data_IF_690878623545
#
_entry.id   IF_690878623545
#
_cell.length_a   1.000
_cell.length_b   1.000
_cell.length_c   1.000
_cell.angle_alpha   90.00
_cell.angle_beta   90.00
_cell.angle_gamma   90.00
#
_symmetry.space_group_name_H-M   'P 1'
#
loop_
_entity.id
_entity.type
_entity.pdbx_description
1 polymer ?
#
# COMPACT_ATOMS: atom_id res chain seq x y z
N UNK A 1 15.78 9.95 16.09
CA UNK A 1 14.47 9.35 15.47
C UNK A 1 14.50 8.57 14.43
N UNK A 2 14.03 7.58 14.11
CA UNK A 2 13.65 6.94 13.00
C UNK A 2 12.51 6.85 12.73
N UNK A 3 12.29 6.45 11.52
CA UNK A 3 10.69 6.84 11.21
C UNK A 3 10.33 5.39 10.34
N UNK A 4 9.18 4.71 10.79
CA UNK A 4 8.63 3.60 10.18
C UNK A 4 7.48 3.68 9.78
N UNK A 5 7.58 3.75 8.29
CA UNK A 5 6.10 4.02 7.42
C UNK A 5 5.72 2.73 7.42
N UNK A 6 4.45 3.31 7.43
CA UNK A 6 3.29 1.20 7.22
C UNK A 6 2.58 1.61 5.47
N UNK A 7 3.04 0.81 4.84
CA UNK A 7 2.25 0.52 4.01
C UNK A 7 1.13 -0.59 3.89
N UNK A 8 0.79 -0.80 5.00
CA UNK A 8 0.04 -1.93 4.85
C UNK A 8 -1.24 -1.73 4.44
N UNK A 9 -2.57 -2.81 4.05
CA UNK A 9 -3.70 -2.76 3.51
C UNK A 9 -4.07 -3.68 2.51
N UNK A 10 -5.05 -4.00 2.03
CA UNK A 10 -5.78 -4.99 1.33
C UNK A 10 -6.10 -4.39 -0.04
N UNK A 11 -5.99 -2.86 -0.36
CA UNK A 11 -6.57 -2.09 -1.11
C UNK A 11 -7.74 -2.17 -2.14
N UNK A 12 -8.64 -2.43 -1.40
CA UNK A 12 -10.11 -3.33 -1.89
C UNK A 12 -10.84 -1.72 -2.07
N UNK A 13 -10.91 -0.87 -1.07
CA UNK A 13 -11.88 0.41 -0.99
C UNK A 13 -11.73 1.18 -2.04
N UNK A 14 -10.72 1.52 -3.30
CA UNK A 14 -10.43 1.92 -4.22
C UNK A 14 -10.85 1.18 -5.29
N UNK A 15 -11.64 -0.08 -5.19
CA UNK A 15 -11.64 -0.76 -6.38
C UNK A 15 -12.21 -0.26 -7.17
N UNK A 16 -12.55 -0.36 -8.63
CA UNK A 16 -11.79 -0.96 -9.18
C UNK A 16 -10.18 -0.61 -9.99
N UNK A 17 -9.71 0.58 -9.55
CA UNK A 17 -8.56 0.92 -9.37
C UNK A 17 -7.46 0.46 -8.63
N UNK A 18 -7.92 -0.35 -7.77
CA UNK A 18 -6.87 -1.05 -6.39
C UNK A 18 -7.38 -2.47 -6.68
N UNK A 19 -6.11 -3.04 -6.35
CA UNK A 19 -6.24 -4.81 -5.92
C UNK A 19 -5.22 -4.99 -4.39
N UNK A 20 -4.64 -6.66 -4.81
CA UNK A 20 -4.14 -7.20 -3.76
C UNK A 20 -2.64 -6.64 -3.83
N UNK A 21 -2.35 -6.40 -4.63
CA UNK A 21 -0.63 -5.82 -5.57
C UNK A 21 -0.65 -4.82 -5.74
N UNK A 22 -1.80 -4.04 -6.44
CA UNK A 22 -1.88 -2.73 -6.52
C UNK A 22 -2.82 -1.59 -5.29
N UNK A 23 -2.47 -1.74 -4.05
CA UNK A 23 -3.05 -1.27 -2.87
C UNK A 23 -3.28 0.35 -3.23
N UNK A 24 -4.30 0.82 -2.73
CA UNK A 24 -5.14 2.45 -2.50
C UNK A 24 -3.76 3.48 -2.59
N UNK A 25 -2.83 2.83 -2.09
CA UNK A 25 -1.58 4.09 -1.65
C UNK A 25 -0.59 4.22 -2.92
N UNK A 26 -1.15 3.17 -3.76
CA UNK A 26 0.14 3.39 -4.69
C UNK A 26 -0.49 3.96 -6.15
N UNK A 27 -2.14 4.20 -5.94
CA UNK A 27 -2.70 5.16 -7.12
C UNK A 27 -2.12 6.70 -7.22
N UNK A 28 -1.51 7.05 -8.21
CA UNK A 28 -1.32 8.39 -9.21
C UNK A 28 -2.11 8.69 -9.25
N UNK A 29 -2.87 9.76 -8.02
CA UNK A 29 -4.46 10.32 -8.91
C UNK A 29 -4.16 11.38 -7.80
N UNK A 30 -3.31 11.79 -6.89
CA UNK A 30 -2.80 13.42 -6.34
C UNK A 30 -2.27 14.37 -7.40
N UNK A 31 -2.43 15.78 -7.04
CA UNK A 31 -1.30 16.63 -7.42
C UNK A 31 -0.24 16.42 -7.19
N UNK A 32 0.65 16.35 -8.04
CA UNK A 32 2.17 16.58 -7.71
C UNK A 32 2.58 18.04 -7.68
N UNK A 33 3.78 18.36 -6.83
CA UNK A 33 4.03 19.95 -6.95
C UNK A 33 4.77 19.96 -8.23
N UNK A 34 5.26 19.04 -9.29
CA UNK A 34 5.81 19.75 -10.59
C UNK A 34 4.74 19.40 -11.46
N UNK A 35 3.39 19.25 -11.05
CA UNK A 35 2.33 19.71 -12.38
C UNK A 35 1.91 18.27 -12.63
N UNK A 36 2.48 17.18 -12.28
CA UNK A 36 1.70 16.00 -12.95
C UNK A 36 0.87 15.37 -11.23
N UNK A 37 0.84 13.86 -11.81
CA UNK A 37 0.27 13.03 -9.77
C UNK A 37 1.46 12.52 -9.35
N UNK A 38 1.07 12.42 -8.19
CA UNK A 38 1.48 11.07 -7.13
C UNK A 38 0.51 10.52 -6.67
N UNK A 39 1.23 9.08 -6.36
CA UNK A 39 0.36 8.37 -5.06
C UNK A 39 0.24 9.18 -3.86
N UNK A 40 -0.25 8.61 -3.05
CA UNK A 40 -0.25 8.90 -1.40
C UNK A 40 0.55 8.64 -0.88
N UNK A 41 1.54 7.37 -1.20
CA UNK A 41 2.79 6.87 -0.72
C UNK A 41 4.19 8.25 -0.94
N UNK A 42 3.83 8.40 -2.49
CA UNK A 42 5.04 9.25 -2.68
C UNK A 42 5.02 10.82 -2.23
N UNK A 43 3.69 11.01 -1.82
CA UNK A 43 3.26 12.45 -0.96
C UNK A 43 3.87 12.19 0.11
N UNK A 44 3.93 11.58 1.10
CA UNK A 44 4.00 11.27 2.29
C UNK A 44 5.57 10.81 2.39
N UNK A 45 5.85 10.37 1.60
CA UNK A 45 7.40 10.14 1.76
C UNK A 45 8.18 11.09 1.13
N UNK A 46 7.16 12.18 0.33
CA UNK A 46 8.32 13.48 -0.01
C UNK A 46 8.03 14.41 1.08
N UNK A 47 6.87 14.71 2.23
CA UNK A 47 7.20 15.83 2.98
C UNK A 47 7.74 15.38 4.11
N UNK A 48 7.84 14.01 4.25
CA UNK A 48 8.94 13.67 5.23
C UNK A 48 10.28 13.57 5.25
N UNK A 49 10.71 13.88 3.78
CA UNK A 49 11.86 14.21 2.99
C UNK A 49 11.59 15.87 3.22
N UNK A 50 11.05 16.56 2.70
CA UNK A 50 11.15 17.80 3.14
C UNK A 50 11.41 18.71 4.48
N UNK A 51 10.52 18.01 5.46
CA UNK A 51 10.61 18.55 6.56
C UNK A 51 11.71 18.37 7.14
N UNK A 52 12.76 17.67 6.62
CA UNK A 52 14.28 16.88 6.99
C UNK A 52 14.20 16.11 8.35
N UNK A 53 13.05 15.74 8.46
CA UNK A 53 12.90 14.45 9.78
C UNK A 53 13.52 13.64 10.06
N UNK A 54 14.18 13.17 8.48
CA UNK A 54 14.58 11.77 8.65
C UNK A 54 15.49 11.56 6.91
N UNK A 55 16.92 11.01 7.62
CA UNK A 55 17.74 10.26 6.21
C UNK A 55 17.45 9.13 5.92
N UNK A 56 16.78 8.64 7.27
CA UNK A 56 16.80 7.10 7.56
C UNK A 56 14.86 6.46 8.26
N UNK A 57 14.49 6.47 6.72
CA UNK A 57 12.98 6.03 6.54
C UNK A 57 13.09 4.23 6.44
N UNK A 58 12.31 3.92 7.47
CA UNK A 58 11.84 1.87 7.27
C UNK A 58 10.70 1.97 6.77
N UNK A 59 10.18 0.97 5.68
CA UNK A 59 8.68 0.75 5.30
C UNK A 59 8.88 -0.27 5.22
N UNK A 60 7.33 -0.64 6.26
CA UNK A 60 6.93 -1.97 6.37
C UNK A 60 6.06 -2.03 5.65
N UNK A 61 6.26 -3.63 4.75
CA UNK A 61 5.41 -4.01 3.96
C UNK A 61 4.55 -4.97 3.38
N UNK A 62 4.10 -5.74 2.72
CA UNK A 62 3.96 -7.10 2.42
C UNK A 62 4.79 -7.08 1.21
N UNK A 63 4.94 -8.55 1.16
CA UNK A 63 6.11 -8.76 0.40
C UNK A 63 5.50 -8.43 -1.14
N UNK A 64 4.28 -8.47 -1.51
CA UNK A 64 3.46 -8.50 -2.74
C UNK A 64 4.11 -6.98 -3.39
N UNK A 65 3.91 -5.97 -2.18
CA UNK A 65 4.13 -4.47 -2.51
C UNK A 65 5.53 -4.09 -2.65
N UNK A 66 6.02 -5.20 -2.20
CA UNK A 66 7.89 -4.47 -3.00
C UNK A 66 7.90 -3.80 -3.70
N UNK A 67 7.90 -4.10 -5.50
CA UNK A 67 7.80 -3.92 -6.35
C UNK A 67 7.21 -2.53 -7.32
N UNK A 68 5.76 -2.53 -6.37
CA UNK A 68 5.50 -0.77 -6.17
C UNK A 68 5.64 0.04 -5.55
N UNK A 69 6.23 -0.41 -4.54
CA UNK A 69 6.93 0.41 -3.19
C UNK A 69 8.56 1.11 -4.00
N UNK A 70 8.86 -0.07 -4.53
CA UNK A 70 10.56 0.45 -5.71
C UNK A 70 10.73 0.91 -6.32
N UNK A 71 9.31 1.11 -7.20
CA UNK A 71 9.29 1.42 -8.58
C UNK A 71 8.87 3.31 -8.32
N UNK A 72 8.32 3.54 -7.26
CA UNK A 72 7.63 4.93 -7.18
C UNK A 72 8.90 5.69 -6.39
N UNK A 73 9.61 5.17 -5.01
CA UNK A 73 9.93 5.94 -4.03
C UNK A 73 11.83 5.51 -4.68
N UNK A 74 12.23 4.17 -5.45
CA UNK A 74 13.77 4.39 -5.80
C UNK A 74 13.65 2.80 -5.10
N UNK A 75 15.31 2.69 -5.04
CA UNK A 75 15.93 1.29 -4.76
C UNK A 75 16.66 1.75 -3.42
N UNK A 76 17.30 2.99 -3.34
CA UNK A 76 17.96 3.67 -1.78
C UNK A 76 17.09 3.47 -0.28
N UNK A 77 16.10 2.56 -0.15
CA UNK A 77 15.20 2.70 0.72
C UNK A 77 15.33 1.26 1.62
N UNK A 78 15.37 1.97 3.14
CA UNK A 78 14.99 -0.16 3.83
C UNK A 78 13.61 -0.29 3.90
N UNK A 79 13.55 -1.61 3.30
CA UNK A 79 12.55 -1.93 3.09
C UNK A 79 12.34 -3.67 3.95
N UNK A 80 11.11 -3.29 5.07
CA UNK A 80 11.14 -4.41 6.03
C UNK A 80 9.81 -5.21 5.42
N UNK A 81 9.40 -6.48 4.57
CA UNK A 81 8.53 -6.81 4.07
C UNK A 81 7.96 -8.63 5.12
N UNK A 82 6.92 -8.10 5.38
CA UNK A 82 6.10 -8.93 6.37
C UNK A 82 6.03 -10.95 6.02
N UNK A 83 6.22 -11.53 6.68
CA UNK A 83 5.90 -13.12 6.41
C UNK A 83 4.71 -13.07 5.62
N UNK A 84 3.61 -12.58 6.67
CA UNK A 84 1.93 -12.41 6.13
C UNK A 84 1.54 -11.64 6.84
N UNK A 85 0.39 -11.22 6.61
CA UNK A 85 -0.53 -10.59 7.22
C UNK A 85 -0.95 -10.58 8.02
N UNK A 86 -0.23 -10.08 9.35
CA UNK A 86 -1.15 -10.37 10.61
C UNK A 86 -2.18 -8.79 11.82
N UNK A 87 -2.49 -7.69 11.25
CA UNK A 87 -2.22 -6.39 11.66
C UNK A 87 -1.26 -5.86 11.50
N UNK A 88 -1.41 -3.91 12.18
CA UNK A 88 -0.28 -3.19 12.17
C UNK A 88 0.39 -3.57 13.66
N UNK A 89 0.11 -4.17 14.86
CA UNK A 89 1.40 -4.66 15.48
C UNK A 89 2.55 -5.11 15.52
N UNK A 90 2.06 -6.56 14.50
CA UNK A 90 3.29 -7.34 14.16
C UNK A 90 4.41 -6.73 13.24
N UNK A 91 3.59 -6.15 12.63
CA UNK A 91 4.15 -5.39 10.96
C UNK A 91 5.00 -4.13 11.95
N UNK A 92 4.73 -3.30 12.97
CA UNK A 92 5.73 -2.49 13.69
C UNK A 92 6.79 -2.90 14.40
N UNK A 93 6.37 -4.34 15.04
CA UNK A 93 7.70 -5.07 15.92
C UNK A 93 8.66 -5.67 15.34
N UNK A 94 8.13 -6.00 13.84
CA UNK A 94 9.00 -6.43 12.93
C UNK A 94 10.05 -4.96 12.00
N UNK A 95 9.67 -3.95 11.78
CA UNK A 95 10.25 -3.17 11.57
C UNK A 95 11.33 -2.56 12.76
N UNK A 96 10.61 -2.64 14.02
CA UNK A 96 11.09 -2.22 15.18
C UNK A 96 12.45 -3.16 15.46
N UNK A 97 12.55 -4.63 15.42
CA UNK A 97 13.29 -5.16 15.36
C UNK A 97 13.98 -5.44 14.70
N UNK A 98 14.31 -4.91 13.38
CA UNK A 98 15.19 -4.68 12.08
C UNK A 98 15.99 -3.58 12.44
N UNK A 99 15.45 -2.61 12.75
CA UNK A 99 15.69 -1.37 13.19
C UNK A 99 17.01 -1.50 14.62
N UNK A 100 16.52 -2.66 15.32
CA UNK A 100 17.21 -2.80 16.34
C UNK A 100 18.53 -3.73 16.03
N UNK A 101 18.35 -4.98 15.49
CA UNK A 101 19.30 -6.37 15.56
C UNK A 101 20.28 -5.77 13.87
N UNK A 102 19.41 -5.61 12.88
CA UNK A 102 20.10 -5.12 11.34
C UNK A 102 20.78 -3.99 11.61
N UNK A 103 20.26 -2.41 12.05
CA UNK A 103 20.55 -1.41 11.93
C UNK A 103 21.50 -1.13 12.94
N UNK A 104 21.63 -2.21 14.49
CA UNK A 104 22.23 -1.64 15.51
C UNK A 104 21.78 -0.34 16.13
N UNK A 105 20.54 0.19 15.78
CA UNK A 105 20.25 1.03 16.60
C UNK A 105 20.17 0.91 18.11
N UNK A 106 20.20 2.18 18.74
CA UNK A 106 20.23 2.30 20.63
C UNK A 106 18.53 2.13 20.59
N UNK A 107 18.85 0.92 21.68
CA UNK A 107 17.15 0.72 22.04
C UNK A 107 16.50 1.95 23.11
N UNK A 108 17.33 3.22 23.22
CA UNK A 108 16.93 4.49 23.85
C UNK A 108 16.52 5.29 22.67
N UNK A 109 16.82 4.87 21.39
CA UNK A 109 16.33 5.46 19.92
C UNK A 109 14.92 5.70 19.68
N UNK A 110 14.28 6.79 19.75
CA UNK A 110 12.88 6.71 18.95
C UNK A 110 12.99 6.45 17.49
N UNK A 111 11.40 5.73 17.80
CA UNK A 111 10.98 5.16 16.44
C UNK A 111 9.71 6.05 16.64
N UNK A 112 9.37 6.62 15.43
CA UNK A 112 8.31 7.38 15.18
C UNK A 112 7.55 6.83 13.67
N UNK A 113 5.93 5.74 14.20
CA UNK A 113 5.03 5.10 13.48
C UNK A 113 4.51 6.07 12.55
N UNK A 114 4.47 6.05 11.17
CA UNK A 114 3.06 7.00 10.38
C UNK A 114 2.81 6.26 9.47
N UNK A 115 1.33 6.30 8.83
CA UNK A 115 1.03 5.74 7.97
C UNK A 115 1.21 6.01 6.52
N UNK A 116 1.51 5.50 5.70
CA UNK A 116 1.52 5.95 4.15
C UNK A 116 0.48 6.22 3.35
N UNK A 117 -0.74 6.26 4.08
CA UNK A 117 -2.19 6.58 3.34
C UNK A 117 -2.50 7.54 4.17
N UNK A 118 -1.92 8.89 5.00
CA UNK A 118 -2.71 9.64 5.22
C UNK A 118 -2.25 11.05 4.58
N UNK A 119 -3.43 11.71 4.19
CA UNK A 119 -3.49 13.26 3.55
C UNK A 119 -3.19 14.19 4.73
N UNK A 120 -2.28 14.73 4.84
CA UNK A 120 -1.77 15.73 5.58
C UNK A 120 -1.57 17.34 4.89
N UNK A 121 -1.44 18.46 5.72
CA UNK A 121 -0.39 19.49 5.42
C UNK A 121 0.55 19.43 6.11
N UNK A 122 1.72 20.31 5.37
CA UNK A 122 3.09 20.10 5.68
C UNK A 122 3.69 20.12 7.50
N UNK A 123 2.15 20.94 7.91
CA UNK A 123 2.35 21.30 9.29
C UNK A 123 2.00 19.95 10.30
N UNK A 124 1.59 18.85 9.68
CA UNK A 124 1.93 17.77 10.06
C UNK A 124 2.91 16.83 10.53
N UNK A 125 3.60 17.23 9.72
CA UNK A 125 5.03 16.52 9.71
C UNK A 125 5.82 16.78 10.72
N UNK A 126 5.96 18.51 11.07
CA UNK A 126 6.45 19.33 12.27
C UNK A 126 5.67 18.68 13.17
N UNK A 127 4.81 18.09 13.35
CA UNK A 127 4.12 17.55 14.73
C UNK A 127 4.92 16.20 15.31
N UNK A 128 5.03 15.43 14.13
CA UNK A 128 6.40 14.19 14.37
C UNK A 128 7.44 14.49 15.23
N UNK A 129 7.95 15.67 15.15
CA UNK A 129 9.43 16.52 16.14
C UNK A 129 8.79 16.07 17.15
N UNK A 130 7.62 16.95 18.00
CA UNK A 130 7.26 17.21 18.78
C UNK A 130 6.61 15.94 19.56
N UNK A 131 6.19 14.69 19.00
CA UNK A 131 5.88 13.59 19.47
C UNK A 131 7.29 12.80 19.64
N UNK A 132 8.24 13.12 18.74
CA UNK A 132 9.63 12.26 19.24
C UNK A 132 9.97 12.56 20.57
N UNK A 133 10.00 13.99 20.71
CA UNK A 133 10.89 14.89 21.80
C UNK A 133 10.09 14.47 23.03
N UNK A 134 8.74 14.38 22.69
CA UNK A 134 8.23 14.01 23.81
C UNK A 134 8.39 12.12 24.64
N UNK A 135 8.96 11.63 23.74
CA UNK A 135 8.90 10.27 24.63
C UNK A 135 10.83 10.55 24.26
N UNK A 136 11.87 11.26 24.14
CA UNK A 136 12.57 11.39 23.86
C UNK A 136 13.11 11.78 25.79
N UNK A 137 12.11 12.76 25.74
CA UNK A 137 12.14 13.62 27.36
C UNK A 137 11.84 12.95 28.04
N UNK A 138 11.16 11.66 28.16
CA UNK A 138 10.70 10.41 29.24
C UNK A 138 9.86 11.02 29.63
N UNK A 139 9.00 11.87 28.91
CA UNK A 139 7.66 12.27 29.18
C UNK A 139 6.33 11.44 29.62
N UNK A 140 6.76 10.64 28.12
CA UNK A 140 5.74 9.30 28.38
C UNK A 140 6.27 7.75 27.85
N UNK A 141 5.77 6.62 27.66
CA UNK A 141 6.28 5.46 26.68
C UNK A 141 5.90 5.74 25.86
N UNK A 142 4.62 5.80 25.60
CA UNK A 142 4.07 6.00 24.10
C UNK A 142 3.58 7.49 24.03
N UNK A 143 3.50 8.07 23.21
CA UNK A 143 3.15 9.08 22.10
C UNK A 143 2.10 9.06 21.12
N UNK A 144 0.35 9.56 20.99
CA UNK A 144 0.08 9.83 20.02
C UNK A 144 -0.39 10.62 19.06
N UNK A 145 -0.63 10.85 18.12
CA UNK A 145 -0.90 12.22 17.23
C UNK A 145 -2.51 12.00 17.38
N UNK A 146 -3.63 12.83 18.55
CA UNK A 146 -4.75 13.20 18.08
C UNK A 146 -5.35 14.40 17.36
N UNK A 147 -6.50 13.96 16.33
CA UNK A 147 -6.87 14.78 15.48
C UNK A 147 -8.18 15.52 16.05
N UNK A 148 -8.34 16.20 16.00
CA UNK A 148 -9.86 17.32 16.27
C UNK A 148 -10.96 16.55 15.35
N UNK A 149 -11.92 15.58 16.06
CA UNK A 149 -12.84 15.00 15.32
C UNK A 149 -13.77 16.28 14.37
N UNK A 150 -14.80 15.87 12.84
CA UNK A 150 -15.31 16.19 12.59
C UNK A 150 -16.68 16.04 12.07
N UNK A 151 -16.73 14.86 13.14
CA UNK A 151 -18.12 13.58 12.83
C UNK A 151 -18.24 12.37 13.78
N UNK A 152 -18.84 11.86 14.03
CA UNK A 152 -18.90 10.65 14.92
C UNK A 152 -18.77 9.44 14.05
N UNK A 153 -17.59 9.73 13.61
CA UNK A 153 -16.66 8.45 13.00
C UNK A 153 -16.62 6.79 13.86
N UNK A 154 -17.75 5.79 13.19
CA UNK A 154 -16.99 4.41 13.88
C UNK A 154 -16.08 4.24 13.22
N UNK A 155 -15.07 4.51 12.58
CA UNK A 155 -13.86 3.93 11.73
C UNK A 155 -12.65 4.14 12.57
N UNK A 156 -12.57 5.25 12.83
CA UNK A 156 -11.34 5.73 13.84
C UNK A 156 -11.31 5.08 15.77
N UNK A 157 -10.39 4.89 16.06
CA UNK A 157 -9.99 5.04 17.35
C UNK A 157 -10.07 6.35 17.80
N UNK A 158 -10.51 6.85 19.25
CA UNK A 158 -10.92 7.56 20.03
C UNK A 158 -9.74 7.71 20.98
N UNK A 159 -9.67 8.92 21.34
CA UNK A 159 -8.16 9.53 22.47
C UNK A 159 -9.20 10.53 23.54
N UNK A 160 -9.16 10.24 24.41
CA UNK A 160 -10.13 11.07 25.88
C UNK A 160 -8.84 11.34 26.56
N UNK A 161 -8.38 12.84 26.26
CA UNK A 161 -7.22 13.30 26.86
C UNK A 161 -7.92 13.59 28.65
N UNK A 162 -6.78 13.74 29.75
CA UNK A 162 -7.15 13.37 31.01
C UNK A 162 -7.33 15.14 31.62
N UNK A 163 -7.08 15.70 30.66
CA UNK A 163 -6.97 17.26 31.29
C UNK A 163 -6.31 18.02 32.34
N UNK A 164 -5.32 16.67 31.72
CA UNK A 164 -4.10 16.92 33.07
C UNK A 164 -2.85 17.00 32.24
N UNK A 165 -2.15 17.96 32.19
CA UNK A 165 -0.48 17.89 31.55
C UNK A 165 0.36 17.46 32.57
N UNK A 166 1.40 16.51 31.75
CA UNK A 166 2.40 15.81 32.67
C UNK A 166 3.86 16.47 31.93
N UNK A 167 4.72 16.96 32.27
CA UNK A 167 5.69 17.61 32.27
C UNK A 167 5.66 18.38 30.28
N UNK A 168 4.71 19.16 30.30
CA UNK A 168 4.48 19.88 29.33
C UNK A 168 3.81 18.85 28.15
N UNK A 169 2.97 18.25 27.80
CA UNK A 169 2.33 17.20 27.36
C UNK A 169 0.69 16.98 28.12
N UNK A 170 -0.25 16.65 26.96
CA UNK A 170 -1.38 16.09 27.67
C UNK A 170 -1.45 14.69 27.65
N UNK A 171 -1.57 13.90 29.18
CA UNK A 171 -1.67 12.66 29.08
C UNK A 171 -3.31 12.14 28.58
N UNK A 172 -3.23 10.23 28.11
CA UNK A 172 -4.69 10.16 28.17
C UNK A 172 -5.40 9.61 29.25
N UNK A 173 -6.78 10.05 29.32
CA UNK A 173 -7.46 9.24 30.19
C UNK A 173 -8.19 7.71 29.90
N UNK A 174 -8.39 7.68 28.68
CA UNK A 174 -8.49 6.37 28.17
C UNK A 174 -8.49 6.57 26.52
N UNK A 175 -8.38 5.13 26.00
CA UNK A 175 -8.57 5.21 24.17
C UNK A 175 -9.71 4.29 24.06
N UNK A 176 -10.44 4.05 22.82
CA UNK A 176 -11.58 3.24 22.56
C UNK A 176 -11.58 3.21 21.17
N UNK A 177 -11.20 1.30 20.54
CA UNK A 177 -11.32 1.84 19.12
C UNK A 177 -12.26 1.32 18.72
N UNK A 178 -12.85 1.99 17.78
CA UNK A 178 -14.07 1.89 16.71
C UNK A 178 -15.21 1.75 17.74
N UNK A 179 -15.72 3.14 18.50
CA UNK A 179 -16.56 2.65 19.47
C UNK A 179 -18.14 2.97 18.40
N UNK A 180 -19.21 2.46 18.60
CA UNK A 180 -20.69 2.48 17.89
C UNK A 180 -20.86 4.11 18.35
N UNK A 181 -21.59 4.78 17.29
CA UNK A 181 -21.87 5.88 16.53
C UNK A 181 -22.02 6.72 17.90
N UNK A 182 -23.00 5.78 18.34
CA UNK A 182 -23.55 6.70 19.71
C UNK A 182 -22.64 7.25 20.62
N UNK A 183 -21.55 6.15 21.58
CA UNK A 183 -20.67 6.14 22.14
C UNK A 183 -19.58 7.61 21.01
N UNK A 184 -19.50 7.81 20.15
CA UNK A 184 -18.85 8.56 19.62
C UNK A 184 -19.03 9.98 19.54
N UNK A 185 -19.92 10.48 19.40
CA UNK A 185 -21.20 11.40 19.96
C UNK A 185 -20.41 11.57 21.36
N UNK A 186 -20.88 10.62 22.64
CA UNK A 186 -20.61 10.96 23.87
C UNK A 186 -19.00 11.31 24.33
N UNK A 187 -18.12 10.36 23.22
CA UNK A 187 -16.25 11.05 23.34
C UNK A 187 -16.00 12.47 22.88
N UNK A 188 -16.78 12.68 21.49
CA UNK A 188 -16.53 13.56 21.44
C UNK A 188 -17.39 15.40 22.27
N UNK A 189 -18.82 14.61 22.95
CA UNK A 189 -18.72 15.89 23.34
C UNK A 189 -18.04 16.17 24.96
N UNK A 190 -16.70 15.15 25.40
CA UNK A 190 -16.24 15.13 26.30
C UNK A 190 -14.38 15.59 25.74
N UNK A 191 -14.54 16.09 24.70
CA UNK A 191 -13.14 16.72 24.40
C UNK A 191 -12.36 15.16 23.52
N UNK A 192 -13.15 14.50 23.04
CA UNK A 192 -12.43 13.15 22.22
C UNK A 192 -11.49 13.79 21.40
N UNK A 193 -10.47 13.05 20.91
CA UNK A 193 -9.74 13.48 19.62
C UNK A 193 -9.72 11.96 18.47
N UNK A 194 -9.63 11.77 17.38
CA UNK A 194 -9.48 10.29 16.81
C UNK A 194 -7.93 10.06 16.96
N UNK A 195 -7.67 8.77 16.91
CA UNK A 195 -6.41 8.76 17.25
C UNK A 195 -5.67 8.61 15.38
N UNK A 196 -4.44 9.68 15.30
CA UNK A 196 -4.48 9.70 13.50
C UNK A 196 -3.61 8.62 13.31
N UNK A 197 -3.55 7.59 14.01
CA UNK A 197 -2.49 6.27 13.34
C UNK A 197 -0.91 6.52 13.52
N UNK A 198 -0.55 7.47 14.09
CA UNK A 198 0.95 7.83 14.50
C UNK A 198 1.18 7.36 15.81
N UNK A 199 2.48 6.61 15.86
CA UNK A 199 2.80 6.49 17.43
C UNK A 199 4.26 6.29 17.45
N UNK A 200 4.66 7.09 18.75
CA UNK A 200 6.10 6.86 18.80
C UNK A 200 6.43 6.57 20.10
N UNK A 201 7.41 5.85 20.34
CA UNK A 201 8.21 5.04 21.28
C UNK A 201 9.79 4.90 21.18
N UNK A 202 10.24 4.70 22.37
CA UNK A 202 11.71 4.40 22.36
C UNK A 202 11.86 2.63 21.78
N UNK A 203 12.97 2.31 20.84
CA UNK A 203 12.89 0.86 21.05
C UNK A 203 12.70 -0.24 21.51
N UNK A 204 13.28 -0.10 22.76
CA UNK A 204 13.80 -0.73 23.83
C UNK A 204 11.68 -1.30 24.62
N UNK A 205 11.01 -0.34 24.24
CA UNK A 205 9.39 -0.62 24.69
C UNK A 205 9.20 -1.20 23.78
N UNK A 206 8.94 -1.38 22.95
CA UNK A 206 8.65 -2.77 21.70
C UNK A 206 9.46 -3.47 22.00
N UNK A 207 10.45 -3.59 22.01
CA UNK A 207 11.49 -5.19 22.28
C UNK A 207 11.01 -5.29 23.53
N UNK A 208 10.87 -4.78 24.57
CA UNK A 208 9.99 -5.54 25.71
C UNK A 208 8.99 -6.14 25.50
N UNK A 209 7.84 -5.69 24.35
CA UNK A 209 6.59 -6.69 24.09
C UNK A 209 6.92 -7.66 23.15
N UNK A 210 7.85 -7.92 22.03
CA UNK A 210 8.39 -8.68 21.29
C UNK A 210 8.51 -10.10 22.26
N UNK A 211 9.30 -9.52 23.23
CA UNK A 211 10.21 -10.50 23.91
C UNK A 211 8.89 -11.42 24.85
N UNK A 212 7.99 -10.70 25.12
CA UNK A 212 6.50 -11.60 25.49
C UNK A 212 5.87 -12.66 24.76
N UNK A 213 6.63 -12.57 23.53
CA UNK A 213 5.78 -13.58 22.32
C UNK A 213 7.11 -14.58 21.97
N UNK A 214 8.34 -13.91 21.63
CA UNK A 214 9.53 -14.08 20.56
C UNK A 214 10.64 -14.48 21.49
N UNK A 215 11.56 -15.02 22.64
CA UNK A 215 12.81 -15.15 22.45
C UNK A 215 13.37 -14.55 21.55
N UNK A 216 14.19 -13.68 21.51
CA UNK A 216 14.82 -13.08 20.27
C UNK A 216 15.82 -12.31 20.26
N UNK A 217 17.38 -12.19 19.50
CA UNK A 217 18.65 -11.70 20.03
C UNK A 217 18.71 -11.25 18.24
N UNK A 218 18.13 -11.63 17.43
CA UNK A 218 18.21 -11.48 15.97
C UNK A 218 16.80 -11.15 14.94
N UNK A 219 17.10 -10.52 13.80
CA UNK A 219 15.68 -10.08 13.11
C UNK A 219 15.67 -11.02 12.31
N UNK A 220 16.13 -12.35 12.03
CA UNK A 220 16.02 -13.28 11.48
C UNK A 220 14.76 -14.65 12.63
N UNK A 221 15.38 -14.61 13.53
CA UNK A 221 14.73 -15.00 14.97
C UNK A 221 12.88 -14.11 15.03
N UNK A 222 12.98 -13.36 14.83
CA UNK A 222 11.53 -12.74 15.16
C UNK A 222 11.10 -13.11 13.96
N UNK A 223 11.70 -12.93 12.57
CA UNK A 223 10.87 -13.30 10.83
C UNK A 223 10.55 -14.23 11.47
N UNK A 224 11.16 -15.43 11.38
CA UNK A 224 11.04 -17.06 11.99
C UNK A 224 9.96 -17.30 12.54
N UNK A 225 9.37 -16.60 13.87
CA UNK A 225 8.68 -16.80 14.17
C UNK A 225 7.56 -16.04 14.46
N UNK A 226 7.66 -14.92 13.40
CA UNK A 226 6.49 -13.56 13.41
C UNK A 226 5.37 -14.54 13.57
N UNK A 227 4.45 -15.72 13.18
CA UNK A 227 3.36 -16.05 13.73
C UNK A 227 2.80 -16.62 14.90
N UNK A 228 4.34 -16.15 15.59
CA UNK A 228 3.60 -16.50 17.68
C UNK A 228 3.25 -14.91 17.75
N UNK A 229 3.58 -13.90 16.82
CA UNK A 229 3.19 -11.76 17.42
C UNK A 229 1.14 -12.30 16.84
N UNK A 230 0.85 -11.66 17.76
CA UNK A 230 -0.97 -11.69 17.68
C UNK A 230 -1.23 -10.75 16.87
N UNK A 231 -2.26 -11.44 15.63
CA UNK A 231 -3.09 -10.93 15.08
C UNK A 231 -3.90 -9.87 15.28
N UNK A 232 -2.94 -8.56 15.85
CA UNK A 232 -4.04 -7.76 16.12
C UNK A 232 -3.46 -6.44 15.84
N UNK A 233 -4.58 -5.10 15.50
CA UNK A 233 -3.97 -3.49 15.57
C UNK A 233 -2.42 -3.72 16.85
N UNK A 234 -1.87 -2.46 16.43
CA UNK A 234 -0.84 -2.04 17.44
C UNK A 234 -2.05 -1.09 18.78
N UNK A 235 -3.08 -0.59 18.30
CA UNK A 235 -3.93 -0.30 19.07
C UNK A 235 -4.08 -1.04 20.68
N UNK A 236 -4.98 -2.58 19.54
CA UNK A 236 -5.60 -3.19 20.70
C UNK A 236 -4.22 -4.08 21.67
N UNK A 237 -3.05 -4.17 21.01
CA UNK A 237 -2.16 -4.76 21.74
C UNK A 237 -0.99 -3.86 22.60
N UNK A 238 -0.85 -2.72 21.72
CA UNK A 238 -0.43 -1.53 23.07
C UNK A 238 -0.44 -0.35 23.74
N UNK A 239 -1.44 0.01 22.58
CA UNK A 239 -2.35 1.64 23.07
C UNK A 239 -3.27 1.51 24.02
N UNK A 240 -3.62 0.27 24.10
CA UNK A 240 -5.12 0.13 25.34
C UNK A 240 -4.64 -0.32 26.63
N UNK A 241 -3.35 -1.29 26.30
CA UNK A 241 -2.54 -1.73 27.55
C UNK A 241 -1.45 -1.22 28.32
N UNK A 242 -1.14 -0.14 27.62
CA UNK A 242 -0.29 0.96 28.16
C UNK A 242 0.03 1.95 28.90
N UNK A 243 0.11 2.60 30.13
CA UNK A 243 -0.16 3.21 31.03
C UNK A 243 0.20 4.61 31.26
N UNK A 244 1.43 5.10 30.71
CA UNK A 244 2.02 6.17 30.07
C UNK A 244 1.92 6.43 28.89
N UNK A 245 0.36 7.19 28.36
CA UNK A 245 0.58 7.79 26.66
C UNK A 245 0.15 9.02 26.71
N UNK A 246 0.48 10.30 26.26
CA UNK A 246 0.84 11.18 25.57
C UNK A 246 -0.15 11.24 24.38
N UNK A 247 -0.81 12.27 24.59
CA UNK A 247 -1.37 13.02 23.00
C UNK A 247 -0.57 14.62 22.91
N UNK A 248 -0.60 14.13 21.38
CA UNK A 248 -0.51 15.92 21.07
C UNK A 248 -1.48 16.39 19.92
N UNK A 249 -2.00 17.16 20.30
CA UNK A 249 -3.24 17.81 19.52
C UNK A 249 -2.34 18.48 18.02
N UNK A 250 -3.55 17.74 16.67
CA UNK A 250 -2.98 18.45 15.84
C UNK A 250 -4.85 18.83 15.35
N UNK A 251 -4.18 20.23 14.81
CA UNK A 251 -5.59 21.19 14.38
C UNK A 251 -5.58 21.20 12.61
N UNK A 252 -4.66 20.92 12.08
CA UNK A 252 -4.82 21.08 10.91
C UNK A 252 -5.64 20.40 9.84
N UNK A 253 -4.87 20.07 8.27
CA UNK A 253 -5.78 19.55 7.86
C UNK A 253 -5.47 18.00 7.73
N UNK A 254 -5.99 17.22 7.86
CA UNK A 254 -5.85 15.60 8.07
C UNK A 254 -7.15 14.95 7.80
N UNK A 255 -6.75 13.98 6.60
CA UNK A 255 -7.73 13.34 5.86
C UNK A 255 -7.57 11.75 5.56
N UNK A 256 -8.42 10.74 6.02
CA UNK A 256 -8.25 9.65 5.70
C UNK A 256 -8.41 9.39 4.30
N UNK A 257 -7.81 9.17 3.12
CA UNK A 257 -8.54 9.11 2.26
C UNK A 257 -8.50 7.45 1.85
N UNK A 258 -9.68 6.60 2.49
CA UNK A 258 -9.73 5.42 2.35
C UNK A 258 -11.27 5.10 1.30
N UNK A 259 -11.72 5.92 0.98
CA UNK A 259 -12.92 5.83 -0.02
C UNK A 259 -12.91 6.92 -1.24
N UNK A 260 -13.31 6.41 -1.99
CA UNK A 260 -13.56 6.93 -3.35
C UNK A 260 -14.29 8.52 -3.24
N UNK A 261 -15.35 8.58 -1.80
CA UNK A 261 -15.87 9.77 -1.84
C UNK A 261 -14.62 10.89 -0.99
N UNK A 262 -13.82 10.26 0.41
CA UNK A 262 -13.00 10.88 0.76
C UNK A 262 -11.70 11.00 -0.60
N UNK A 263 -11.25 10.76 -1.46
CA UNK A 263 -10.52 10.89 -2.37
C UNK A 263 -11.12 11.89 -3.44
N UNK A 264 -12.32 11.63 -3.99
CA UNK A 264 -12.84 12.43 -5.22
C UNK A 264 -12.85 13.93 -4.47
N UNK A 265 -13.25 14.24 -3.08
CA UNK A 265 -13.36 15.64 -2.48
C UNK A 265 -11.58 16.48 -2.94
N UNK A 266 -10.59 15.21 -3.25
CA UNK A 266 -9.15 16.26 -3.34
C UNK A 266 -8.67 16.07 -4.32
N UNK A 267 -9.16 15.75 -5.41
CA UNK A 267 -9.14 15.21 -6.57
C UNK A 267 -9.25 17.04 -7.47
N UNK A 268 -8.31 17.64 -8.03
CA UNK A 268 -8.35 18.67 -8.56
C UNK A 268 -9.53 18.38 -9.87
N UNK A 269 -9.34 17.61 -10.42
CA UNK A 269 -10.43 16.81 -11.77
C UNK A 269 -11.12 16.33 -11.59
N UNK A 270 -12.41 16.46 -11.75
CA UNK A 270 -13.30 15.33 -11.26
C UNK A 270 -13.56 14.08 -12.68
N UNK A 271 -12.67 14.30 -13.42
CA UNK A 271 -12.65 13.57 -15.07
C UNK A 271 -11.51 13.70 -15.82
N UNK A 272 -11.01 12.31 -15.53
CA UNK A 272 -9.58 11.41 -16.07
C UNK A 272 -9.76 10.62 -16.68
N UNK A 273 -9.23 10.91 -17.82
CA UNK A 273 -9.23 9.73 -18.77
C UNK A 273 -10.17 9.88 -20.31
N UNK A 274 -10.38 8.75 -21.39
CA UNK A 274 -10.88 9.01 -21.77
C UNK A 274 -12.29 9.07 -21.69
N UNK A 275 -13.23 10.32 -21.98
CA UNK A 275 -14.30 10.17 -21.07
C UNK A 275 -15.01 11.23 -22.13
N UNK A 276 -16.47 11.09 -21.86
CA UNK A 276 -17.50 11.86 -22.25
C UNK A 276 -18.56 12.71 -22.10
N UNK A 277 -18.70 13.42 -21.62
CA UNK A 277 -20.03 13.94 -20.97
C UNK A 277 -21.54 14.40 -21.43
N UNK A 278 -22.53 13.97 -21.12
CA UNK A 278 -23.54 14.86 -21.87
C UNK A 278 -24.30 15.48 -20.83
N UNK A 279 -25.44 16.29 -21.03
CA UNK A 279 -26.12 17.40 -20.00
C UNK A 279 -26.74 16.38 -18.92
N UNK A 280 -26.76 17.62 -17.89
CA UNK A 280 -26.92 16.65 -16.36
C UNK A 280 -25.95 15.77 -15.34
N UNK A 281 -24.75 15.78 -15.68
CA UNK A 281 -23.92 15.20 -15.19
C UNK A 281 -23.63 16.35 -14.34
N UNK A 282 -23.34 16.41 -12.84
CA UNK A 282 -23.66 17.15 -11.36
C UNK A 282 -22.73 16.63 -11.09
N UNK A 283 -21.69 17.48 -9.68
CA UNK A 283 -21.24 16.54 -8.71
C UNK A 283 -20.52 15.28 -8.95
N UNK A 284 -20.05 14.85 -10.17
CA UNK A 284 -19.94 13.08 -10.05
C UNK A 284 -18.77 13.05 -10.67
N UNK A 285 -17.88 11.96 -10.48
CA UNK A 285 -16.49 12.29 -10.56
C UNK A 285 -16.14 10.74 -11.48
N UNK A 286 -15.30 10.79 -12.59
CA UNK A 286 -15.04 10.16 -13.52
C UNK A 286 -13.73 9.87 -13.58
N UNK A 287 -13.40 8.66 -13.28
CA UNK A 287 -12.11 7.97 -13.72
C UNK A 287 -11.94 7.16 -14.50
N UNK A 288 -11.27 6.77 -15.83
CA UNK A 288 -10.95 5.83 -16.95
C UNK A 288 -10.08 5.57 -17.44
N UNK A 289 -9.41 4.30 -16.69
CA UNK A 289 -8.15 3.98 -16.85
C UNK A 289 -8.37 2.89 -18.32
N UNK A 290 -9.37 2.76 -18.91
CA UNK A 290 -9.23 1.98 -20.22
C UNK A 290 -8.98 2.70 -21.20
N UNK A 291 -8.12 2.15 -21.99
CA UNK A 291 -8.22 2.72 -24.01
C UNK A 291 -10.26 3.32 -24.41
N UNK A 292 -10.92 2.83 -23.80
CA UNK A 292 -12.30 2.29 -24.53
C UNK A 292 -12.93 3.60 -23.51
N UNK A 293 -14.25 4.63 -24.79
CA UNK A 293 -14.79 5.44 -23.92
C UNK A 293 -15.61 5.07 -22.69
N UNK A 294 -15.60 6.56 -21.74
CA UNK A 294 -17.25 6.28 -20.82
C UNK A 294 -17.87 7.20 -21.28
N UNK A 295 -18.99 6.65 -21.56
CA UNK A 295 -19.82 8.23 -21.92
C UNK A 295 -20.83 8.47 -20.82
N UNK A 296 -20.94 9.47 -19.91
CA UNK A 296 -22.20 9.42 -18.98
C UNK A 296 -22.84 10.94 -19.33
N UNK A 297 -23.76 10.83 -18.86
CA UNK A 297 -25.46 11.92 -19.08
C UNK A 297 -26.05 11.58 -18.09
N UNK A 298 -26.82 12.78 -17.90
CA UNK A 298 -28.17 12.32 -16.47
C UNK A 298 -27.97 11.65 -15.00
N UNK A 299 -26.26 12.08 -14.76
CA UNK A 299 -25.97 11.44 -13.29
C UNK A 299 -25.07 12.61 -12.32
N UNK A 300 -25.91 12.33 -10.96
CA UNK A 300 -25.75 13.17 -10.05
C UNK A 300 -25.34 12.41 -8.95
N UNK A 301 -24.38 13.58 -8.17
CA UNK A 301 -23.93 12.76 -7.06
C UNK A 301 -22.86 11.74 -6.90
N UNK A 302 -22.70 10.96 -8.00
CA UNK A 302 -22.16 9.53 -8.38
C UNK A 302 -20.39 9.72 -8.20
N UNK A 303 -19.91 8.17 -8.13
CA UNK A 303 -18.59 8.03 -8.81
C UNK A 303 -18.49 7.40 -9.90
N UNK A 304 -18.11 7.44 -10.73
CA UNK A 304 -18.05 6.26 -12.07
C UNK A 304 -16.72 6.17 -12.18
N UNK A 305 -15.81 4.73 -11.82
CA UNK A 305 -14.40 4.25 -12.37
C UNK A 305 -14.59 3.53 -13.64
N UNK A 306 -13.90 3.54 -14.21
CA UNK A 306 -14.01 2.07 -15.07
C UNK A 306 -12.17 2.11 -15.08
N UNK A 307 -11.25 0.62 -15.05
CA UNK A 307 -10.13 0.13 -14.19
C UNK A 307 -10.27 -1.37 -14.93
N UNK A 308 -9.08 -2.05 -15.06
CA UNK A 308 -8.87 -3.34 -15.31
C UNK A 308 -9.58 -4.43 -14.98
N UNK A 309 -9.56 -4.04 -13.45
CA UNK A 309 -10.55 -4.52 -12.47
C UNK A 309 -12.15 -5.19 -12.62
N UNK A 310 -12.12 -3.97 -13.26
CA UNK A 310 -13.85 -3.87 -13.87
C UNK A 310 -14.51 -2.22 -13.35
N UNK A 311 -15.98 -2.34 -13.76
CA UNK A 311 -16.74 -0.74 -13.68
C UNK A 311 -17.50 -0.62 -12.33
N UNK A 312 -16.98 0.24 -11.78
CA UNK A 312 -17.63 0.96 -10.28
C UNK A 312 -18.75 2.26 -11.07
N UNK A 313 -19.89 2.00 -10.40
CA UNK A 313 -20.84 3.10 -10.65
C UNK A 313 -21.59 3.03 -9.66
N UNK A 314 -21.69 4.18 -8.60
CA UNK A 314 -22.41 4.30 -7.78
C UNK A 314 -22.45 5.93 -7.07
N UNK A 315 -23.80 5.99 -6.21
CA UNK A 315 -23.68 7.73 -5.48
C UNK A 315 -22.62 7.49 -4.40
N UNK A 316 -22.01 8.88 -4.05
CA UNK A 316 -20.91 9.36 -3.66
C UNK A 316 -20.95 8.98 -1.96
N UNK A 317 -22.06 8.08 -1.62
CA UNK A 317 -22.58 8.31 -0.06
C UNK A 317 -22.29 6.81 0.05
N UNK A 318 -22.80 5.96 -1.09
CA UNK A 318 -22.02 4.48 -1.03
C UNK A 318 -20.97 3.77 -1.42
N UNK A 319 -19.85 4.93 -1.57
CA UNK A 319 -19.14 4.30 -1.99
C UNK A 319 -18.06 4.37 -0.59
N UNK A 320 -18.85 4.74 0.48
CA UNK A 320 -18.01 4.11 1.49
C UNK A 320 -18.00 2.53 2.32
N UNK A 321 -19.40 1.74 1.70
CA UNK A 321 -19.07 0.51 1.94
C UNK A 321 -19.00 -0.21 0.39
N UNK A 322 -18.40 0.44 -0.31
CA UNK A 322 -18.15 -0.85 -1.42
C UNK A 322 -17.70 -1.91 -1.15
N UNK A 323 -16.82 -2.17 -0.23
CA UNK A 323 -15.69 -3.26 0.37
C UNK A 323 -16.30 -4.80 0.40
N UNK A 324 -18.09 -4.33 1.20
CA UNK A 324 -18.70 -5.56 1.13
C UNK A 324 -18.94 -5.96 -0.34
N UNK A 325 -18.95 -5.39 -1.30
CA UNK A 325 -19.29 -6.12 -2.63
C UNK A 325 -18.05 -6.50 -3.65
N UNK A 326 -17.20 -6.06 -3.45
CA UNK A 326 -16.13 -6.38 -3.73
C UNK A 326 -15.52 -7.59 -3.36
N UNK A 327 -15.40 -7.96 -2.43
CA UNK A 327 -14.78 -9.13 -1.90
C UNK A 327 -15.81 -10.38 -1.99
N UNK A 328 -16.70 -9.68 -2.76
CA UNK A 328 -17.50 -10.95 -3.49
C UNK A 328 -17.26 -11.31 -5.26
N UNK A 329 -16.61 -9.88 -5.42
CA UNK A 329 -15.70 -10.24 -7.10
C UNK A 329 -14.34 -10.31 -7.21
N UNK A 330 -13.58 -10.74 -5.83
CA UNK A 330 -12.17 -11.12 -5.51
C UNK A 330 -11.93 -12.14 -6.51
N UNK A 331 -10.98 -12.20 -7.39
CA UNK A 331 -10.17 -13.02 -8.38
C UNK A 331 -9.00 -12.78 -8.32
N UNK A 332 -7.94 -13.23 -9.53
CA UNK A 332 -6.83 -12.75 -9.87
C UNK A 332 -6.43 -11.32 -9.98
N UNK A 333 -5.69 -10.77 -9.56
CA UNK A 333 -5.89 -9.02 -10.18
C UNK A 333 -5.68 -9.20 -11.61
N UNK A 334 -6.36 -8.03 -12.36
CA UNK A 334 -5.81 -8.27 -13.62
C UNK A 334 -5.09 -6.90 -14.14
N UNK A 335 -4.67 -6.10 -13.59
CA UNK A 335 -3.86 -5.61 -13.95
C UNK A 335 -2.62 -5.28 -12.90
N UNK A 336 -1.53 -5.33 -13.22
CA UNK A 336 0.17 -5.05 -11.85
C UNK A 336 1.43 -4.47 -12.75
N UNK A 337 1.49 -3.56 -11.65
CA UNK A 337 2.75 -2.63 -11.67
C UNK A 337 4.08 -3.18 -11.04
N UNK A 338 5.08 -4.03 -11.73
CA UNK A 338 6.37 -4.47 -11.39
C UNK A 338 7.39 -3.94 -11.73
N UNK A 339 8.61 -3.84 -11.22
CA UNK A 339 9.70 -3.59 -11.46
C UNK A 339 10.33 -3.33 -13.05
N UNK A 340 10.09 -4.21 -13.78
CA UNK A 340 10.32 -3.97 -15.02
C UNK A 340 9.46 -3.53 -15.72
N UNK A 341 8.19 -3.36 -15.80
CA UNK A 341 7.07 -2.63 -16.54
C UNK A 341 5.63 -2.83 -15.89
N UNK A 342 4.99 -3.30 -16.83
CA UNK A 342 3.22 -4.02 -16.22
C UNK A 342 3.16 -4.53 -16.79
N UNK A 343 1.77 -5.38 -16.64
CA UNK A 343 1.15 -6.31 -17.36
C UNK A 343 -0.46 -6.25 -17.06
N UNK A 344 -1.33 -6.13 -17.80
CA UNK A 344 -2.50 -6.62 -17.91
C UNK A 344 -3.27 -7.88 -18.66
N UNK A 345 -3.83 -8.14 -17.98
CA UNK A 345 -4.96 -9.87 -18.22
C UNK A 345 -6.08 -9.06 -19.45
N UNK A 346 -6.26 -9.59 -20.38
CA UNK A 346 -7.23 -9.23 -21.43
C UNK A 346 -8.54 -10.81 -21.52
N UNK A 347 -7.66 -11.43 -20.91
CA UNK A 347 -8.45 -13.15 -21.18
C UNK A 347 -8.32 -13.88 -20.15
N UNK A 348 -8.94 -14.80 -19.65
CA UNK A 348 -9.09 -15.52 -18.74
C UNK A 348 -10.24 -16.75 -19.06
N UNK A 349 -9.96 -18.14 -19.60
CA UNK A 349 -11.15 -19.26 -19.59
C UNK A 349 -10.61 -20.02 -18.80
N UNK A 350 -11.62 -20.81 -18.41
CA UNK A 350 -11.46 -22.23 -17.86
C UNK A 350 -12.45 -23.41 -18.73
N UNK A 351 -11.99 -24.37 -19.24
CA UNK A 351 -13.28 -24.84 -19.87
C UNK A 351 -12.85 -26.26 -18.99
N UNK A 352 -14.11 -26.78 -19.82
CA UNK A 352 -15.25 -27.76 -19.02
C UNK A 352 -14.49 -28.98 -18.57
N UNK A 353 -12.98 -29.11 -19.53
CA UNK A 353 -12.42 -30.05 -19.24
C UNK A 353 -11.41 -29.95 -18.16
N UNK A 354 -11.48 -28.85 -17.67
CA UNK A 354 -10.62 -28.51 -16.57
C UNK A 354 -9.27 -27.69 -17.50
N UNK A 355 -8.98 -27.78 -18.62
CA UNK A 355 -8.50 -26.82 -19.50
C UNK A 355 -8.32 -25.27 -19.09
N UNK A 356 -7.08 -24.82 -19.13
CA UNK A 356 -7.09 -23.16 -18.61
C UNK A 356 -6.28 -22.25 -19.43
N UNK A 357 -6.79 -21.01 -20.15
CA UNK A 357 -5.92 -20.33 -20.65
C UNK A 357 -6.02 -19.09 -20.62
N UNK A 358 -5.20 -18.14 -20.54
CA UNK A 358 -4.88 -16.88 -19.79
C UNK A 358 -3.71 -16.27 -20.95
N UNK A 359 -4.61 -15.08 -21.40
CA UNK A 359 -4.18 -13.98 -22.30
C UNK A 359 -3.98 -13.13 -21.66
N UNK A 360 -2.17 -12.08 -21.21
CA UNK A 360 -1.42 -11.43 -20.69
C UNK A 360 -1.47 -9.84 -21.96
N UNK A 361 -0.93 -8.92 -21.79
CA UNK A 361 -0.16 -7.77 -22.45
C UNK A 361 1.07 -7.52 -21.92
N UNK A 362 2.20 -7.61 -21.78
CA UNK A 362 3.17 -7.26 -20.95
C UNK A 362 4.04 -6.34 -21.65
N UNK A 363 4.19 -4.77 -20.84
CA UNK A 363 5.21 -3.93 -21.16
C UNK A 363 6.15 -3.49 -20.50
N UNK A 364 7.43 -4.38 -20.86
CA UNK A 364 8.69 -3.70 -20.17
C UNK A 364 9.30 -2.39 -20.55
N UNK A 365 9.98 -2.04 -19.94
CA UNK A 365 10.67 -1.03 -19.78
C UNK A 365 11.81 -0.59 -20.58
N UNK A 366 12.86 -0.36 -21.43
CA UNK A 366 13.70 -0.27 -21.67
C UNK A 366 14.97 -0.59 -20.94
N UNK A 367 16.01 -1.57 -21.06
CA UNK A 367 16.95 -2.22 -19.80
C UNK A 367 16.48 -3.28 -18.86
N UNK A 368 15.08 -3.48 -18.66
CA UNK A 368 14.82 -4.50 -17.37
C UNK A 368 14.81 -5.49 -18.18
N UNK A 369 14.13 -6.41 -17.54
CA UNK A 369 14.18 -8.02 -17.54
C UNK A 369 12.79 -8.29 -16.78
N UNK A 370 12.25 -9.64 -16.97
CA UNK A 370 11.54 -10.45 -17.23
C UNK A 370 13.16 -11.97 -16.12
N UNK A 371 12.68 -12.76 -14.99
CA UNK A 371 13.53 -13.42 -14.32
C UNK A 371 13.53 -14.83 -15.66
N UNK A 372 14.95 -15.15 -15.34
CA UNK A 372 15.32 -16.46 -15.82
C UNK A 372 14.66 -17.63 -15.17
N UNK A 373 13.50 -18.36 -15.62
CA UNK A 373 12.33 -19.17 -14.90
C UNK A 373 11.88 -20.51 -15.76
N UNK A 374 11.61 -20.98 -15.49
CA UNK A 374 10.43 -22.21 -15.67
C UNK A 374 9.13 -22.29 -15.23
N UNK A 375 7.61 -22.67 -16.02
CA UNK A 375 6.35 -23.10 -15.35
C UNK A 375 6.95 -24.99 -15.37
N UNK A 376 5.83 -25.43 -14.86
CA UNK A 376 5.80 -26.31 -14.56
C UNK A 376 4.27 -27.00 -14.91
N UNK A 377 3.73 -26.14 -15.03
CA UNK A 377 2.25 -26.60 -15.31
C UNK A 377 1.83 -25.61 -16.30
N UNK A 378 2.37 -24.51 -17.32
CA UNK A 378 1.99 -24.05 -18.08
C UNK A 378 2.95 -24.31 -19.27
N UNK A 379 2.35 -23.83 -20.41
CA UNK A 379 2.70 -23.60 -22.15
C UNK A 379 2.74 -22.16 -21.91
N UNK A 380 3.83 -21.43 -22.55
CA UNK A 380 3.30 -20.36 -23.18
C UNK A 380 3.71 -19.59 -24.56
N UNK A 381 2.75 -18.85 -25.50
CA UNK A 381 3.31 -18.29 -26.49
C UNK A 381 3.31 -17.00 -26.28
N UNK A 382 4.29 -16.20 -26.84
CA UNK A 382 4.55 -14.56 -26.77
C UNK A 382 4.49 -14.52 -28.69
N UNK A 383 3.75 -13.51 -28.43
CA UNK A 383 4.24 -12.70 -29.86
C UNK A 383 4.59 -10.83 -29.66
N UNK A 384 5.25 -10.54 -30.14
CA UNK A 384 6.26 -9.92 -30.16
C UNK A 384 5.71 -8.56 -30.71
N UNK A 385 4.91 -7.25 -30.15
CA UNK A 385 3.98 -6.36 -30.91
C UNK A 385 4.45 -4.72 -31.15
N UNK A 386 5.75 -4.33 -30.43
CA UNK A 386 6.31 -3.27 -30.58
C UNK A 386 7.72 -3.45 -29.27
N UNK A 387 8.74 -2.82 -30.05
CA UNK A 387 9.96 -2.62 -29.38
C UNK A 387 11.43 -3.89 -30.09
N UNK A 388 12.21 -4.35 -29.00
CA UNK A 388 13.50 -4.85 -29.57
C UNK A 388 13.76 -5.26 -28.52
N UNK A 389 14.17 -7.10 -28.16
CA UNK A 389 14.41 -7.36 -26.99
C UNK A 389 15.57 -8.54 -27.27
N UNK A 390 16.01 -9.12 -26.25
CA UNK A 390 17.13 -10.07 -25.88
C UNK A 390 16.21 -11.79 -25.22
N UNK A 391 16.04 -12.36 -26.04
CA UNK A 391 15.14 -13.87 -25.23
C UNK A 391 16.29 -14.53 -25.03
N UNK A 392 16.35 -15.54 -24.35
CA UNK A 392 16.96 -16.64 -24.00
C UNK A 392 15.81 -17.58 -23.22
N UNK A 393 16.12 -18.52 -24.37
CA UNK A 393 15.82 -20.04 -24.09
C UNK A 393 16.98 -21.11 -23.57
N UNK A 394 16.90 -22.37 -22.72
CA UNK A 394 17.18 -23.12 -22.40
C UNK A 394 19.27 -22.40 -22.90
N UNK A 395 19.46 -21.26 -22.42
CA UNK A 395 20.99 -20.64 -22.86
C UNK A 395 21.21 -19.78 -24.23
N UNK A 396 19.94 -20.48 -24.96
CA UNK A 396 20.49 -19.67 -26.14
C UNK A 396 19.73 -18.76 -26.57
N UNK A 397 20.30 -17.53 -26.34
CA UNK A 397 20.28 -15.95 -26.35
C UNK A 397 19.90 -15.65 -28.30
N UNK A 398 18.63 -15.16 -28.23
CA UNK A 398 18.27 -14.79 -29.60
C UNK A 398 17.56 -13.09 -29.28
N UNK A 399 17.58 -12.84 -30.43
CA UNK A 399 16.95 -10.96 -30.56
C UNK A 399 15.90 -11.19 -30.93
N UNK A 400 14.50 -10.65 -30.20
CA UNK A 400 13.27 -10.91 -31.41
C UNK A 400 12.98 -8.89 -30.81
N UNK A 401 11.69 -9.03 -31.84
CA UNK A 401 11.15 -7.72 -32.39
C UNK A 401 9.89 -7.93 -32.75
N UNK A 402 9.42 -6.79 -33.43
CA UNK A 402 7.87 -6.94 -33.62
C UNK A 402 7.52 -7.93 -34.89
N UNK A 403 6.40 -8.75 -34.27
CA UNK A 403 6.19 -9.62 -35.39
C UNK A 403 7.35 -11.09 -35.14
N UNK A 404 7.83 -11.27 -34.20
CA UNK A 404 8.19 -12.41 -33.51
C UNK A 404 7.72 -13.17 -32.53
N UNK A 405 7.46 -14.48 -33.06
CA UNK A 405 6.76 -15.27 -31.90
C UNK A 405 7.13 -16.50 -31.75
N UNK A 406 7.29 -17.01 -30.29
CA UNK A 406 7.87 -17.84 -29.45
C UNK A 406 7.05 -18.43 -29.21
N UNK A 407 7.10 -19.99 -28.73
CA UNK A 407 6.87 -20.54 -28.13
C UNK A 407 7.51 -21.57 -27.34
N UNK A 408 7.10 -21.45 -26.03
CA UNK A 408 7.60 -21.43 -24.75
C UNK A 408 7.27 -22.84 -23.99
N UNK A 409 7.80 -24.07 -24.11
CA UNK A 409 6.84 -25.06 -23.39
C UNK A 409 7.29 -25.49 -22.02
N UNK A 410 6.20 -26.21 -20.75
CA UNK A 410 6.52 -26.43 -19.84
C UNK A 410 8.10 -26.91 -19.25
N UNK A 411 8.58 -26.71 -18.35
CA UNK A 411 9.95 -26.48 -18.30
C UNK A 411 10.99 -26.22 -19.00
N UNK A 412 10.71 -25.23 -19.47
CA UNK A 412 11.98 -24.52 -20.77
C UNK A 412 12.11 -23.38 -19.32
N UNK A 413 13.83 -23.77 -19.56
CA UNK A 413 14.25 -22.14 -19.14
C UNK A 413 14.50 -21.04 -19.57
N UNK A 414 13.44 -20.29 -19.50
CA UNK A 414 13.65 -18.75 -20.30
C UNK A 414 13.34 -17.71 -19.57
N UNK A 415 14.02 -16.68 -20.17
CA UNK A 415 14.02 -14.99 -19.94
C UNK A 415 13.86 -13.62 -21.00
N UNK A 416 13.26 -12.71 -20.89
CA UNK A 416 13.49 -11.55 -21.95
C UNK A 416 14.03 -10.53 -21.05
N UNK A 417 15.09 -9.99 -21.92
CA UNK A 417 15.52 -8.51 -21.66
C UNK A 417 15.27 -7.36 -22.52
N UNK A 418 14.41 -6.66 -22.26
CA UNK A 418 14.35 -5.44 -22.96
C UNK A 418 15.18 -4.40 -23.18
N UNK A 419 15.61 -4.11 -24.88
CA UNK A 419 16.69 -3.14 -25.03
C UNK A 419 16.03 -1.88 -25.50
N UNK A 420 14.69 -1.58 -26.02
CA UNK A 420 13.85 -0.51 -25.86
C UNK A 420 12.67 -0.97 -25.26
N UNK A 421 11.64 -0.03 -25.17
CA UNK A 421 10.51 -0.50 -24.39
C UNK A 421 10.06 -1.49 -25.45
N UNK A 422 9.80 -3.02 -24.76
CA UNK A 422 9.41 -4.18 -25.36
C UNK A 422 7.63 -4.21 -25.25
N UNK A 423 6.79 -4.70 -25.89
CA UNK A 423 5.58 -4.69 -25.92
C UNK A 423 5.25 -6.64 -26.58
N UNK A 424 4.73 -7.22 -25.69
CA UNK A 424 4.22 -8.35 -26.05
C UNK A 424 3.00 -9.49 -25.41
N UNK A 425 2.31 -9.87 -26.42
CA UNK A 425 0.96 -10.86 -25.92
C UNK A 425 1.35 -11.76 -25.69
N UNK A 426 1.21 -12.24 -24.29
CA UNK A 426 1.45 -13.63 -23.66
C UNK A 426 0.30 -14.40 -23.80
N UNK A 427 0.35 -15.45 -24.16
CA UNK A 427 -1.08 -16.68 -24.05
C UNK A 427 -0.46 -17.73 -23.12
N UNK A 428 -0.60 -17.87 -22.49
CA UNK A 428 -0.72 -19.46 -20.88
C UNK A 428 -1.75 -20.25 -21.65
N UNK A 429 -1.31 -21.35 -21.55
CA UNK A 429 -2.68 -22.29 -21.34
C UNK A 429 -1.70 -23.23 -20.82
N UNK A 430 -2.66 -24.38 -19.93
CA UNK A 430 -2.40 -25.67 -18.85
C UNK A 430 -3.60 -25.63 -17.82
N UNK A 431 -3.17 -26.63 -17.05
CA UNK A 431 -4.45 -26.95 -16.11
C UNK A 431 -4.36 -26.18 -14.81
N UNK A 432 -3.43 -25.54 -14.35
CA UNK A 432 -2.99 -24.89 -13.67
C UNK A 432 -1.98 -23.39 -14.12
N UNK A 433 -3.07 -22.30 -13.73
CA UNK A 433 -2.43 -20.61 -14.24
C UNK A 433 -2.49 -19.82 -13.01
N UNK A 434 -1.21 -19.68 -11.83
CA UNK A 434 -1.14 -19.43 -11.19
C UNK A 434 0.25 -18.45 -11.57
N UNK A 435 0.30 -17.34 -10.60
CA UNK A 435 1.43 -16.75 -10.56
C UNK A 435 2.81 -17.09 -10.10
N UNK A 436 2.84 -18.34 -8.83
CA UNK A 436 3.57 -19.04 -8.01
C UNK A 436 4.24 -20.33 -8.44
N UNK A 437 3.43 -20.62 -10.30
CA UNK A 437 4.17 -21.55 -10.81
C UNK A 437 5.60 -20.66 -11.75
N UNK A 438 6.37 -20.32 -10.69
CA UNK A 438 7.61 -19.70 -11.35
C UNK A 438 8.65 -20.41 -10.59
N UNK A 439 9.79 -20.90 -10.88
CA UNK A 439 10.52 -21.37 -10.28
C UNK A 439 12.00 -20.29 -10.76
N UNK A 440 12.60 -19.69 -10.09
CA UNK A 440 13.94 -18.93 -10.39
C UNK A 440 15.14 -19.23 -10.26
N UNK A 441 16.09 -18.80 -11.69
CA UNK A 441 17.39 -19.31 -11.91
C UNK A 441 18.07 -17.87 -11.98
N UNK A 442 19.15 -18.44 -11.76
CA UNK A 442 20.72 -17.45 -12.12
C UNK A 442 20.87 -17.38 -13.23
N UNK A 443 20.98 -16.12 -13.88
CA UNK A 443 21.03 -15.56 -15.63
C UNK A 443 21.72 -14.35 -15.18
N UNK A 444 22.58 -14.37 -16.28
CA UNK A 444 23.96 -13.17 -16.63
C UNK A 444 23.32 -12.52 -17.80
N UNK A 445 22.81 -11.70 -18.04
CA UNK A 445 23.33 -11.10 -19.47
C UNK A 445 24.28 -10.65 -20.09
N UNK A 446 24.97 -10.97 -21.23
CA UNK A 446 25.78 -10.26 -21.82
C UNK A 446 25.85 -9.45 -22.74
#
# INVERSE_FOLDING_TARGET
MRIILLSGGSGQRLWPLSNSTRSKQFLRLLPSPDGGTESILQRVYRQLTEADLTKNITIASSTAQRDSITTQIGNDITLVSEPERRGTFPAIALAAAHLLYNEGCNKDEVAVVVPCDTYADNDYFETLQKIADTIKNDSAELALIGIKPTSASTKYGYILPAQKEYAGVDMIKSFTEKPSRKRAEQLISKGALWNGGVFAFKLRFIEDIINRYIDADTFEQVQKNYCKLPAVSFDNEVTEKCHSVAVITYNGVWKDIASWKALSDELPDKHTGNIITGDGVENTTIINELELPVVCAGIKDAIVVAGYEGVLVCSKNASEDIKQYVEKVATRPMFEERRWGTYKVINSTKYSDGFCTLTKELKLNAGCNISYQIHRHRDEVWTFVNGRGLLVIDGNVTEVTRGSVVHIKKGQLHAVRAITDLEFIEVQTGDILVEEDIERYAWEWK
#
